data_IF_630580378135
#
_entry.id   IF_630580378135
#
_cell.length_a   1.000
_cell.length_b   1.000
_cell.length_c   1.000
_cell.angle_alpha   90.00
_cell.angle_beta   90.00
_cell.angle_gamma   90.00
#
_symmetry.space_group_name_H-M   'P 1'
#
loop_
_entity.id
_entity.type
_entity.pdbx_description
1 polymer ?
#
# COMPACT_ATOMS: atom_id res chain seq x y z
N UNK A 1 -15.33 24.26 -11.02
CA UNK A 1 -14.38 24.26 -12.26
C UNK A 1 -14.70 22.91 -12.99
N UNK A 2 -14.82 23.04 -14.43
CA UNK A 2 -14.80 22.45 -15.54
C UNK A 2 -13.64 22.32 -16.20
N UNK A 3 -12.78 21.07 -16.63
CA UNK A 3 -11.55 21.04 -17.59
C UNK A 3 -12.13 20.12 -18.25
N UNK A 4 -12.74 20.13 -19.76
CA UNK A 4 -12.82 19.32 -20.47
C UNK A 4 -12.14 19.71 -21.91
N UNK A 5 -11.31 18.39 -22.49
CA UNK A 5 -10.10 18.61 -23.59
C UNK A 5 -9.88 19.64 -23.58
N UNK A 6 -8.78 21.07 -22.68
CA UNK A 6 -8.40 21.98 -23.23
C UNK A 6 -6.86 21.61 -22.12
N UNK A 7 -5.79 22.15 -22.43
CA UNK A 7 -4.82 21.58 -21.84
C UNK A 7 -4.11 22.92 -21.44
N UNK A 8 -3.58 22.68 -19.89
CA UNK A 8 -3.82 23.84 -18.57
C UNK A 8 -2.87 23.55 -18.22
N UNK A 9 -1.95 24.27 -18.22
CA UNK A 9 -0.05 24.40 -17.04
C UNK A 9 -0.41 25.81 -16.39
N UNK A 10 0.22 25.13 -15.31
CA UNK A 10 0.51 26.41 -14.21
C UNK A 10 1.93 26.45 -13.45
N UNK A 11 2.61 27.47 -13.45
CA UNK A 11 3.27 27.06 -12.31
C UNK A 11 3.06 28.33 -11.44
N UNK A 12 3.21 27.82 -10.05
CA UNK A 12 3.20 28.11 -8.77
C UNK A 12 4.01 28.29 -7.78
N UNK A 13 4.88 29.50 -7.66
CA UNK A 13 5.78 29.66 -7.21
C UNK A 13 6.16 30.69 -5.80
N UNK A 14 5.07 31.35 -5.60
CA UNK A 14 4.94 32.72 -4.43
C UNK A 14 4.84 31.18 -3.42
N UNK A 15 5.16 32.31 -1.86
CA UNK A 15 5.40 31.41 -0.93
C UNK A 15 4.28 30.54 -0.51
N UNK A 16 2.84 31.31 -0.37
CA UNK A 16 1.42 30.31 -0.35
C UNK A 16 1.11 29.65 -1.96
N UNK A 17 1.65 30.12 -3.05
CA UNK A 17 1.53 29.38 -4.08
C UNK A 17 0.98 28.38 -4.75
N UNK A 18 -0.49 28.46 -5.01
CA UNK A 18 -1.38 27.37 -5.40
C UNK A 18 -1.31 26.94 -6.93
N UNK A 19 -1.73 26.07 -7.05
CA UNK A 19 -2.16 25.60 -8.91
C UNK A 19 -3.45 26.01 -8.64
N UNK A 20 -4.59 24.93 -8.81
CA UNK A 20 -6.15 25.40 -9.23
C UNK A 20 -6.54 25.19 -8.01
N UNK A 21 -7.45 26.48 -7.25
CA UNK A 21 -8.24 26.03 -6.20
C UNK A 21 -9.55 26.65 -6.45
N UNK A 22 -10.80 25.80 -5.41
CA UNK A 22 -12.01 26.10 -6.01
C UNK A 22 -12.60 26.06 -4.55
N UNK A 23 -13.46 27.04 -4.26
CA UNK A 23 -14.60 26.80 -3.01
C UNK A 23 -15.95 25.68 -3.50
N UNK A 24 -16.09 25.28 -4.56
CA UNK A 24 -16.94 23.88 -4.90
C UNK A 24 -15.59 23.05 -5.90
N UNK A 25 -16.60 22.04 -6.58
CA UNK A 25 -16.18 20.97 -7.31
C UNK A 25 -14.91 21.55 -8.47
N UNK A 26 -14.17 20.32 -8.51
CA UNK A 26 -13.36 20.53 -9.62
C UNK A 26 -13.35 18.78 -10.47
N UNK A 27 -13.42 19.42 -11.49
CA UNK A 27 -14.22 18.24 -12.80
C UNK A 27 -12.88 18.05 -13.67
N UNK A 28 -11.91 17.07 -13.66
CA UNK A 28 -10.99 17.23 -14.83
C UNK A 28 -11.96 15.85 -15.75
N UNK A 29 -12.64 16.45 -17.36
CA UNK A 29 -13.14 15.40 -17.58
C UNK A 29 -12.32 14.78 -19.15
N UNK A 30 -11.13 15.33 -19.62
CA UNK A 30 -10.38 15.32 -19.92
C UNK A 30 -9.43 16.19 -20.48
N UNK A 31 -8.76 16.20 -21.59
CA UNK A 31 -7.48 16.73 -21.96
C UNK A 31 -5.69 16.39 -21.17
N UNK A 32 -5.20 18.18 -20.66
CA UNK A 32 -4.28 17.91 -20.12
C UNK A 32 -4.17 18.95 -18.88
N UNK A 33 -3.62 18.33 -17.70
CA UNK A 33 -3.44 19.19 -16.51
C UNK A 33 -2.12 19.04 -16.21
N UNK A 34 -1.34 19.88 -16.32
CA UNK A 34 -0.07 20.30 -15.76
C UNK A 34 0.39 21.53 -14.56
N UNK A 35 0.20 21.16 -13.34
CA UNK A 35 0.84 22.19 -12.62
C UNK A 35 1.77 21.55 -11.61
N UNK A 36 2.92 22.71 -11.88
CA UNK A 36 4.42 22.55 -11.31
C UNK A 36 4.41 23.70 -9.70
N UNK A 37 3.96 23.33 -8.57
CA UNK A 37 4.01 24.34 -7.43
C UNK A 37 5.39 24.04 -6.98
N UNK A 38 5.89 25.03 -5.96
CA UNK A 38 6.48 25.40 -5.25
C UNK A 38 6.88 26.45 -4.07
N UNK A 39 5.76 26.73 -3.66
CA UNK A 39 5.62 27.22 -3.01
C UNK A 39 6.16 27.03 -1.47
N UNK A 40 6.80 27.44 -1.05
CA UNK A 40 7.37 26.88 0.67
C UNK A 40 6.55 26.57 1.79
N UNK A 41 5.58 27.36 1.67
CA UNK A 41 4.57 27.31 2.57
C UNK A 41 5.24 27.89 4.09
N UNK A 42 4.59 28.02 5.09
CA UNK A 42 5.60 28.59 6.06
C UNK A 42 4.75 28.56 7.60
N UNK A 43 4.74 28.75 8.35
CA UNK A 43 4.07 29.60 9.57
C UNK A 43 3.59 30.81 9.88
N UNK A 44 2.26 31.10 10.66
CA UNK A 44 1.93 32.22 11.02
C UNK A 44 1.48 32.65 12.23
N UNK A 45 1.59 33.77 13.17
CA UNK A 45 0.58 33.54 14.48
C UNK A 45 -0.41 34.26 14.10
N UNK A 46 -1.74 33.76 14.61
CA UNK A 46 -3.23 34.39 13.64
C UNK A 46 -2.84 35.56 15.48
N UNK A 47 -4.32 36.41 15.75
CA UNK A 47 -4.26 37.27 16.23
C UNK A 47 -4.83 37.25 17.89
N UNK A 48 -5.18 35.59 18.02
CA UNK A 48 -5.41 35.18 19.46
C UNK A 48 -3.89 34.55 19.63
N UNK A 49 -2.97 34.46 19.03
CA UNK A 49 -1.36 33.97 19.51
C UNK A 49 -1.01 32.56 19.16
N UNK A 50 -2.01 31.67 18.61
CA UNK A 50 -1.86 30.33 18.32
C UNK A 50 -0.86 30.25 17.04
N UNK A 51 0.36 30.21 16.85
CA UNK A 51 1.16 29.86 15.08
C UNK A 51 0.43 27.95 14.75
N UNK A 52 -0.15 28.76 13.28
CA UNK A 52 -0.49 27.58 12.52
C UNK A 52 0.15 27.67 11.20
N UNK A 53 0.24 27.09 10.29
CA UNK A 53 0.84 26.83 9.22
C UNK A 53 -0.12 27.04 7.78
N UNK A 54 0.63 27.31 6.34
CA UNK A 54 -0.16 27.41 5.29
C UNK A 54 0.68 26.70 4.42
N UNK A 55 0.20 26.25 3.53
CA UNK A 55 0.85 25.39 2.32
C UNK A 55 0.16 25.83 1.39
N UNK A 56 0.51 25.09 0.00
CA UNK A 56 0.06 25.55 -1.39
C UNK A 56 -0.40 24.92 -2.17
N UNK A 57 -2.06 23.62 -1.99
CA UNK A 57 -1.85 21.99 -2.96
C UNK A 57 -1.63 22.53 -4.53
N UNK A 58 -1.34 21.82 -5.92
CA UNK A 58 -1.00 21.83 -6.98
C UNK A 58 -3.16 21.87 -7.13
N UNK A 59 -3.82 21.15 -6.46
CA UNK A 59 -5.19 20.83 -6.67
C UNK A 59 -6.11 20.83 -5.51
N UNK A 60 -6.62 21.72 -5.10
CA UNK A 60 -7.60 22.04 -4.30
C UNK A 60 -9.37 22.06 -4.69
N UNK A 61 -10.16 21.30 -4.16
CA UNK A 61 -11.35 21.52 -3.42
C UNK A 61 -12.09 21.78 -2.10
N UNK A 62 -12.65 22.75 -2.19
CA UNK A 62 -13.87 22.55 -0.57
C UNK A 62 -14.86 21.49 -0.74
N UNK A 63 -15.24 20.96 -1.97
CA UNK A 63 -16.55 19.94 -2.29
C UNK A 63 -15.82 18.96 -2.92
N UNK A 64 -16.19 18.16 -4.08
CA UNK A 64 -15.51 17.16 -5.04
C UNK A 64 -14.54 17.24 -5.68
N UNK A 65 -13.39 16.36 -5.70
CA UNK A 65 -12.80 16.52 -6.85
C UNK A 65 -13.10 15.01 -7.62
N UNK A 66 -13.60 15.27 -9.19
CA UNK A 66 -13.57 13.70 -10.30
C UNK A 66 -12.77 14.44 -11.05
N UNK A 67 -11.30 13.19 -11.03
CA UNK A 67 -10.23 13.55 -12.08
C UNK A 67 -10.72 12.02 -13.01
N UNK A 68 -11.83 12.35 -13.75
CA UNK A 68 -12.53 11.28 -14.53
C UNK A 68 -11.52 10.75 -15.65
N UNK A 69 -10.86 11.51 -16.49
CA UNK A 69 -10.29 11.20 -17.27
C UNK A 69 -8.68 12.42 -18.01
N UNK A 70 -8.42 12.12 -18.94
CA UNK A 70 -6.89 13.22 -19.62
C UNK A 70 -5.47 12.47 -18.77
N UNK A 71 -5.02 13.21 -19.03
CA UNK A 71 -3.53 13.36 -18.58
C UNK A 71 -2.84 14.40 -17.47
N UNK A 72 -2.73 14.12 -16.21
CA UNK A 72 -3.10 15.21 -14.74
C UNK A 72 -1.24 14.71 -14.52
N UNK A 73 -0.93 15.83 -14.70
CA UNK A 73 1.21 15.90 -14.16
C UNK A 73 0.56 16.81 -12.72
N UNK A 74 0.80 16.86 -11.17
CA UNK A 74 1.62 16.68 -10.25
C UNK A 74 2.59 17.42 -9.60
N UNK A 75 3.04 18.07 -9.71
CA UNK A 75 4.63 18.04 -8.78
C UNK A 75 4.47 19.74 -7.84
N UNK A 76 5.28 19.22 -6.48
CA UNK A 76 5.28 20.28 -5.65
C UNK A 76 6.48 20.30 -4.92
N UNK A 77 7.20 21.20 -4.73
CA UNK A 77 8.71 20.88 -4.30
C UNK A 77 8.80 21.89 -3.30
N UNK A 78 7.36 22.60 -2.69
CA UNK A 78 7.71 23.54 -1.42
C UNK A 78 7.16 22.91 -0.37
N UNK A 79 7.74 23.45 0.86
CA UNK A 79 7.62 22.48 2.31
C UNK A 79 5.68 22.57 2.69
N UNK A 80 5.41 21.86 3.53
CA UNK A 80 3.99 20.96 3.57
C UNK A 80 2.94 21.09 2.29
N UNK A 81 3.84 21.09 1.02
CA UNK A 81 2.91 20.75 -0.38
C UNK A 81 2.33 19.58 -0.79
N UNK A 82 1.40 19.39 -1.67
CA UNK A 82 0.31 18.75 -1.95
C UNK A 82 0.14 18.53 -3.11
N UNK A 83 0.13 17.31 -3.49
CA UNK A 83 -0.13 17.27 -5.08
C UNK A 83 -1.85 17.25 -4.86
N UNK A 84 -2.74 16.58 -4.52
CA UNK A 84 -4.26 17.46 -4.21
C UNK A 84 -4.69 17.36 -2.76
N UNK A 85 -5.17 18.21 -2.55
CA UNK A 85 -5.81 18.42 -1.48
C UNK A 85 -7.59 18.40 -1.35
N UNK A 86 -8.27 17.66 -0.84
CA UNK A 86 -9.62 18.35 -0.60
C UNK A 86 -10.58 18.23 0.48
N UNK A 87 -10.79 18.71 0.90
CA UNK A 87 -12.26 18.73 1.96
C UNK A 87 -13.19 17.63 2.19
N UNK A 88 -13.62 17.41 1.07
CA UNK A 88 -14.37 16.46 0.21
C UNK A 88 -14.02 15.19 -0.84
N UNK A 89 -14.42 14.47 -1.39
CA UNK A 89 -14.33 13.32 -1.83
C UNK A 89 -13.45 13.87 -3.16
N UNK A 90 -12.59 12.57 -3.25
CA UNK A 90 -11.44 12.62 -4.01
C UNK A 90 -12.05 11.21 -4.90
N UNK A 91 -12.44 11.63 -6.57
CA UNK A 91 -13.01 10.35 -7.19
C UNK A 91 -11.57 10.47 -8.43
N UNK A 92 -10.78 9.55 -8.54
CA UNK A 92 -9.97 9.19 -9.66
C UNK A 92 -10.22 8.44 -10.77
N UNK A 93 -10.82 8.45 -11.85
CA UNK A 93 -11.11 7.76 -12.91
C UNK A 93 -12.79 7.85 -12.51
N UNK A 94 -13.37 6.57 -13.51
CA UNK A 94 -14.74 6.03 -13.46
C UNK A 94 -14.65 4.62 -13.66
N UNK A 95 -15.68 4.17 -13.62
CA UNK A 95 -16.01 2.77 -13.61
C UNK A 95 -15.28 1.92 -15.14
N UNK A 96 -14.10 1.21 -15.15
CA UNK A 96 -13.42 0.84 -16.06
C UNK A 96 -12.70 2.13 -17.08
N UNK A 97 -12.78 3.14 -16.68
CA UNK A 97 -11.61 4.12 -17.38
C UNK A 97 -10.86 5.06 -16.37
N UNK A 98 -9.58 5.88 -16.87
CA UNK A 98 -9.33 6.82 -15.89
C UNK A 98 -8.46 7.54 -16.72
N UNK A 99 -7.54 8.90 -15.77
CA UNK A 99 -6.69 9.44 -16.37
C UNK A 99 -5.32 8.65 -16.18
N UNK A 100 -3.98 9.03 -17.24
CA UNK A 100 -3.12 8.78 -16.53
C UNK A 100 -2.70 10.15 -15.73
N UNK A 101 -2.70 10.02 -14.26
CA UNK A 101 -2.12 10.46 -13.08
C UNK A 101 -0.69 10.86 -12.62
N UNK A 102 0.35 11.77 -12.42
CA UNK A 102 1.54 11.69 -11.98
C UNK A 102 1.25 12.60 -10.97
N UNK A 103 1.74 12.26 -10.03
CA UNK A 103 1.91 12.97 -8.72
C UNK A 103 3.69 12.77 -8.09
N UNK A 104 3.94 13.98 -7.80
CA UNK A 104 5.30 13.96 -7.37
C UNK A 104 5.78 15.23 -6.47
N UNK A 105 5.31 15.02 -5.20
CA UNK A 105 5.69 16.15 -4.39
C UNK A 105 7.18 15.24 -3.44
N UNK A 106 7.81 16.72 -3.25
CA UNK A 106 8.86 16.51 -2.69
C UNK A 106 9.59 17.61 -1.46
N UNK A 107 8.83 18.12 -1.30
CA UNK A 107 8.91 19.50 0.23
C UNK A 107 8.99 19.04 1.28
N UNK A 108 9.65 19.49 2.15
CA UNK A 108 9.44 18.97 3.60
C UNK A 108 8.32 19.29 4.53
N UNK A 109 8.07 18.76 5.76
CA UNK A 109 7.38 19.07 6.74
C UNK A 109 7.29 20.32 7.30
N UNK A 110 6.26 21.16 7.37
CA UNK A 110 6.22 22.56 8.48
C UNK A 110 6.09 22.18 9.96
N UNK A 111 6.82 22.40 10.65
CA UNK A 111 6.68 21.99 11.98
C UNK A 111 5.82 22.92 12.83
N UNK A 112 5.49 23.12 13.74
CA UNK A 112 5.00 23.58 15.17
C UNK A 112 5.26 23.35 16.39
N UNK A 113 5.62 23.49 17.04
CA UNK A 113 6.18 23.30 18.52
C UNK A 113 6.48 22.01 18.54
N UNK A 114 7.92 21.95 17.90
CA UNK A 114 8.79 20.78 17.74
C UNK A 114 8.33 19.56 16.94
N UNK A 115 6.65 19.47 16.85
CA UNK A 115 6.16 17.78 15.83
C UNK A 115 5.78 18.68 14.48
N UNK A 116 5.88 17.60 13.62
CA UNK A 116 4.98 18.16 12.13
C UNK A 116 3.53 18.09 12.36
N UNK A 117 3.30 19.37 11.96
CA UNK A 117 1.91 20.05 11.54
C UNK A 117 1.48 20.04 10.05
N UNK A 118 2.05 20.16 8.94
CA UNK A 118 1.66 20.11 7.33
C UNK A 118 2.75 19.71 6.57
N UNK A 119 2.28 17.82 6.25
CA UNK A 119 3.39 17.12 5.77
C UNK A 119 3.04 17.61 4.54
N UNK A 120 4.15 16.91 3.38
CA UNK A 120 4.36 17.17 2.14
C UNK A 120 3.74 15.76 1.20
N UNK A 121 2.39 15.42 1.07
CA UNK A 121 1.48 14.13 0.83
C UNK A 121 1.39 14.31 -0.40
N UNK A 122 1.04 13.10 -0.99
CA UNK A 122 0.71 12.80 -2.87
C UNK A 122 -0.56 13.59 -2.68
N UNK A 123 -1.69 12.68 -2.51
CA UNK A 123 -2.60 13.54 -2.09
C UNK A 123 -3.71 12.90 -0.94
N UNK A 124 -4.33 13.94 -0.16
CA UNK A 124 -5.00 13.63 0.96
C UNK A 124 -6.22 14.53 1.10
N UNK A 125 -7.13 13.78 1.47
CA UNK A 125 -8.59 14.41 1.37
C UNK A 125 -9.07 13.89 2.97
N UNK A 126 -10.21 14.66 3.49
CA UNK A 126 -10.92 14.89 4.96
C UNK A 126 -12.61 13.97 4.87
N UNK A 127 -12.45 13.65 3.73
CA UNK A 127 -13.55 12.42 3.34
C UNK A 127 -12.59 11.63 2.73
N UNK A 128 -13.44 10.67 1.42
CA UNK A 128 -13.12 9.42 1.27
C UNK A 128 -12.16 9.58 -0.33
N UNK A 129 -11.40 8.94 -0.49
CA UNK A 129 -10.69 8.58 -1.67
C UNK A 129 -10.83 7.66 -2.10
N UNK A 130 -11.59 7.62 -4.10
CA UNK A 130 -11.84 6.07 -4.68
C UNK A 130 -11.20 6.23 -5.65
N UNK A 131 -10.43 5.09 -5.95
CA UNK A 131 -10.00 4.64 -7.08
C UNK A 131 -10.76 3.91 -8.45
N UNK A 132 -11.67 4.36 -9.23
CA UNK A 132 -12.32 3.39 -10.09
C UNK A 132 -11.20 3.09 -11.02
N UNK A 133 -10.15 3.78 -11.25
CA UNK A 133 -9.68 3.70 -12.53
C UNK A 133 -8.51 4.29 -13.07
N UNK A 134 -7.55 3.98 -14.03
CA UNK A 134 -6.34 5.10 -14.41
C UNK A 134 -5.21 4.33 -14.45
N UNK A 135 -3.87 4.94 -14.73
CA UNK A 135 -2.90 4.69 -14.60
C UNK A 135 -2.11 6.06 -13.87
N UNK A 136 -1.86 5.42 -12.45
CA UNK A 136 -1.61 6.32 -11.73
C UNK A 136 0.31 6.06 -11.18
N UNK A 137 0.94 7.30 -11.13
CA UNK A 137 2.42 6.81 -11.05
C UNK A 137 2.99 8.10 -9.82
N UNK A 138 3.25 7.53 -8.34
CA UNK A 138 2.64 8.62 -7.37
C UNK A 138 4.23 8.45 -7.19
N UNK A 139 4.38 9.58 -6.25
CA UNK A 139 5.57 9.85 -5.14
C UNK A 139 5.47 10.99 -4.35
N UNK A 140 5.38 10.86 -2.85
CA UNK A 140 5.48 11.97 -2.03
C UNK A 140 6.58 11.34 -1.01
N UNK A 141 7.09 12.41 0.16
CA UNK A 141 8.40 12.51 1.29
C UNK A 141 7.43 11.71 2.57
N UNK A 142 6.41 11.82 2.16
CA UNK A 142 5.44 11.49 3.69
C UNK A 142 4.13 10.33 2.77
N UNK A 143 2.94 10.58 3.21
CA UNK A 143 2.13 9.37 2.64
C UNK A 143 1.80 9.98 1.18
N UNK A 144 1.33 8.63 0.28
CA UNK A 144 1.02 9.17 -0.75
C UNK A 144 -0.61 9.14 -1.19
N UNK A 145 -1.44 8.71 -0.86
CA UNK A 145 -2.65 8.87 -0.57
C UNK A 145 -3.52 8.49 0.56
N UNK A 146 -3.95 8.85 1.41
CA UNK A 146 -4.31 9.48 2.65
C UNK A 146 -5.90 10.08 2.86
N UNK A 147 -6.84 9.30 3.50
CA UNK A 147 -8.47 9.45 3.25
C UNK A 147 -9.01 9.46 4.76
N UNK A 148 -9.37 10.85 5.30
CA UNK A 148 -9.56 10.79 6.81
C UNK A 148 -10.52 9.75 6.91
N UNK A 149 -11.23 9.53 6.38
CA UNK A 149 -12.83 8.13 6.47
C UNK A 149 -12.45 7.06 5.84
N UNK A 150 -12.38 7.27 4.40
CA UNK A 150 -11.72 5.76 3.45
C UNK A 150 -10.59 6.32 2.60
N UNK A 151 -10.60 4.81 2.25
CA UNK A 151 -9.61 4.67 0.96
C UNK A 151 -10.36 3.45 0.10
N UNK A 152 -10.61 3.43 -0.94
CA UNK A 152 -11.43 2.86 -2.06
C UNK A 152 -10.26 2.26 -3.32
N UNK A 153 -9.99 1.09 -3.31
CA UNK A 153 -9.36 0.80 -4.45
C UNK A 153 -10.41 0.10 -5.40
N UNK A 154 -10.86 0.53 -6.89
CA UNK A 154 -11.62 -1.02 -7.33
C UNK A 154 -11.33 -0.72 -9.11
N UNK A 155 -10.10 -0.49 -9.16
CA UNK A 155 -9.46 -0.49 -10.17
C UNK A 155 -8.22 0.03 -10.20
N UNK A 156 -7.61 -0.10 -11.72
CA UNK A 156 -6.25 1.18 -12.27
C UNK A 156 -5.59 0.13 -11.79
N UNK A 157 -4.08 1.06 -12.68
CA UNK A 157 -2.92 0.16 -12.53
C UNK A 157 -2.36 1.42 -11.41
N UNK A 158 -1.69 1.65 -10.52
CA UNK A 158 -0.96 2.00 -9.36
C UNK A 158 -0.29 1.89 -8.94
N UNK A 159 1.13 2.67 -9.17
CA UNK A 159 2.13 2.30 -8.95
C UNK A 159 3.04 3.39 -7.99
N UNK A 160 3.05 3.18 -6.69
CA UNK A 160 3.82 4.31 -5.74
C UNK A 160 5.28 3.96 -5.48
N UNK A 161 6.11 4.79 -6.46
CA UNK A 161 7.71 4.69 -6.45
C UNK A 161 8.17 4.78 -5.57
N UNK A 162 7.79 5.73 -4.21
CA UNK A 162 8.55 5.98 -2.82
C UNK A 162 7.26 7.12 -2.12
N UNK A 163 7.40 6.84 -1.06
CA UNK A 163 6.75 7.45 0.38
C UNK A 163 6.57 6.66 1.53
N UNK A 164 6.33 7.82 2.75
CA UNK A 164 6.53 7.08 3.99
C UNK A 164 5.66 6.23 4.19
N UNK A 165 4.40 6.43 4.06
CA UNK A 165 3.16 5.05 3.87
C UNK A 165 2.64 5.48 2.54
N UNK A 166 2.13 4.08 1.86
CA UNK A 166 1.84 4.16 0.49
C UNK A 166 0.20 4.58 0.78
N UNK A 167 -0.73 3.93 1.27
CA UNK A 167 -1.99 4.14 1.53
C UNK A 167 -2.03 4.07 3.52
N UNK A 168 -3.13 5.62 3.35
CA UNK A 168 -3.16 5.51 4.83
C UNK A 168 -4.92 5.75 4.90
N UNK A 169 -5.57 5.08 5.46
CA UNK A 169 -6.76 5.53 5.84
C UNK A 169 -7.37 4.90 7.41
N UNK A 170 -8.60 5.07 8.18
CA UNK A 170 -8.85 4.20 9.22
C UNK A 170 -9.81 2.82 8.28
N UNK A 171 -10.97 2.90 7.31
CA UNK A 171 -10.99 2.07 6.40
C UNK A 171 -10.55 2.16 5.18
N UNK A 172 -9.16 0.84 4.70
CA UNK A 172 -8.74 0.45 3.71
C UNK A 172 -9.39 -0.51 2.99
N UNK A 173 -10.02 -0.37 1.63
CA UNK A 173 -10.17 -1.41 0.48
C UNK A 173 -10.03 -1.53 -0.62
N UNK A 174 -9.27 -2.52 -0.62
CA UNK A 174 -8.92 -2.93 -2.14
C UNK A 174 -9.76 -3.97 -2.74
N UNK A 175 -10.67 -3.97 -3.88
CA UNK A 175 -11.35 -4.08 -4.14
C UNK A 175 -10.79 -4.75 -6.24
N UNK A 176 -9.69 -4.45 -6.28
CA UNK A 176 -9.29 -4.69 -7.67
C UNK A 176 -8.31 -3.68 -7.79
N UNK A 177 -7.51 -3.55 -9.24
CA UNK A 177 -6.66 -3.20 -10.02
C UNK A 177 -5.03 -4.14 -10.03
N UNK A 178 -4.42 -3.12 -9.99
CA UNK A 178 -2.99 -3.62 -10.06
C UNK A 178 -2.10 -2.48 -9.13
N UNK A 179 -1.64 -2.97 -7.85
CA UNK A 179 -1.70 -1.67 -7.42
C UNK A 179 0.35 -2.34 -6.57
N UNK A 180 1.32 -1.76 -7.26
CA UNK A 180 2.46 -1.76 -6.49
C UNK A 180 2.94 -0.21 -5.93
N UNK A 181 3.83 -0.82 -4.60
CA UNK A 181 3.87 0.09 -3.39
C UNK A 181 5.11 -0.24 -3.22
N UNK A 182 6.05 0.76 -2.63
CA UNK A 182 7.51 0.80 -2.45
C UNK A 182 7.15 2.03 -1.67
N UNK A 183 7.59 1.86 -0.11
CA UNK A 183 7.56 2.76 0.69
C UNK A 183 8.73 2.94 1.78
N UNK A 184 9.07 3.81 2.38
CA UNK A 184 10.23 3.80 4.00
C UNK A 184 9.50 3.46 5.04
N UNK A 185 8.31 3.44 5.36
CA UNK A 185 7.97 2.79 6.22
C UNK A 185 6.90 1.76 5.88
N UNK A 186 5.19 2.29 6.41
CA UNK A 186 4.27 1.40 5.80
C UNK A 186 3.76 0.88 4.44
N UNK A 187 3.62 -0.26 3.86
CA UNK A 187 3.08 -0.26 2.19
C UNK A 187 1.43 -0.42 2.81
N UNK A 188 0.50 -0.36 3.36
CA UNK A 188 -0.38 0.04 3.68
C UNK A 188 -0.77 -0.14 5.39
N UNK A 189 -1.16 1.17 5.76
CA UNK A 189 -1.56 1.74 6.88
C UNK A 189 -3.01 1.81 7.23
N UNK A 190 -4.18 1.09 7.81
CA UNK A 190 -5.09 1.14 8.01
C UNK A 190 -5.07 1.47 9.66
N UNK A 191 -5.61 2.51 10.07
CA UNK A 191 -5.56 3.37 11.40
C UNK A 191 -6.35 4.88 11.62
N UNK A 192 -6.98 4.89 13.10
CA UNK A 192 -7.54 5.64 13.46
C UNK A 192 -6.48 7.14 14.29
N UNK A 193 -5.19 6.97 13.98
CA UNK A 193 -3.93 7.34 14.50
C UNK A 193 -3.94 7.20 15.93
N UNK A 194 -4.66 6.29 16.98
CA UNK A 194 -4.27 5.72 18.28
C UNK A 194 -2.69 4.86 18.53
N UNK A 195 -2.35 5.15 18.88
CA UNK A 195 -1.24 4.70 19.24
C UNK A 195 -1.14 3.46 19.94
N UNK A 196 -0.43 2.11 19.79
CA UNK A 196 -0.60 0.77 20.39
C UNK A 196 -0.85 -0.11 19.84
N UNK A 197 -0.49 -1.72 20.66
CA UNK A 197 -0.96 -2.68 20.53
C UNK A 197 -2.97 -3.37 20.50
N UNK A 198 -3.38 -1.93 20.54
CA UNK A 198 -4.65 -2.54 20.95
C UNK A 198 -5.25 -1.94 20.02
N UNK A 199 -6.51 -2.89 18.81
CA UNK A 199 -7.12 -2.36 17.96
C UNK A 199 -8.18 -1.52 18.24
N UNK A 200 -7.89 -0.23 17.45
CA UNK A 200 -8.63 1.39 17.30
C UNK A 200 -9.63 0.77 16.79
N UNK A 201 -10.34 -0.17 15.96
CA UNK A 201 -11.23 -0.65 15.36
C UNK A 201 -11.51 0.12 14.00
N UNK A 202 -9.93 0.46 13.14
CA UNK A 202 -10.00 0.36 11.48
C UNK A 202 -9.52 -0.99 11.44
N UNK A 203 -10.58 -0.97 9.84
CA UNK A 203 -10.54 -2.40 9.08
C UNK A 203 -10.00 -1.88 7.36
N UNK A 204 -8.68 -3.04 7.06
CA UNK A 204 -8.24 -3.30 6.31
C UNK A 204 -9.04 -4.37 5.15
N UNK A 205 -9.52 -4.26 4.18
CA UNK A 205 -10.39 -5.49 3.25
C UNK A 205 -9.23 -5.36 2.21
N UNK A 206 -8.76 -6.49 1.86
CA UNK A 206 -8.55 -6.85 0.47
C UNK A 206 -9.17 -8.13 -0.30
N UNK A 207 -10.13 -7.56 -1.39
CA UNK A 207 -11.17 -8.73 -1.65
C UNK A 207 -10.56 -8.96 -3.38
N UNK A 208 -10.18 -8.16 -4.02
CA UNK A 208 -9.63 -8.55 -5.65
C UNK A 208 -8.50 -7.68 -5.55
N UNK A 209 -7.76 -7.85 -6.39
CA UNK A 209 -6.76 -6.92 -7.57
C UNK A 209 -5.45 -7.72 -7.23
N UNK A 210 -4.27 -7.27 -7.46
CA UNK A 210 -2.97 -7.54 -7.17
C UNK A 210 -2.43 -7.18 -6.62
N UNK A 211 -1.79 -7.10 -5.67
CA UNK A 211 -1.30 -5.94 -4.80
C UNK A 211 -0.04 -6.22 -3.89
N UNK A 212 1.08 -5.75 -4.59
CA UNK A 212 2.51 -5.89 -4.32
C UNK A 212 2.90 -4.79 -3.52
N UNK A 213 3.79 -4.95 -2.18
CA UNK A 213 4.23 -4.46 -1.00
C UNK A 213 5.55 -4.78 -0.74
N UNK A 214 6.53 -3.64 -1.23
CA UNK A 214 7.92 -3.66 -0.40
C UNK A 214 8.12 -2.43 0.69
N UNK A 215 8.09 -2.65 1.87
CA UNK A 215 8.38 -1.94 2.65
C UNK A 215 9.64 -2.08 3.56
N UNK A 216 10.77 -1.60 3.64
CA UNK A 216 12.03 -2.35 3.98
C UNK A 216 12.32 -1.52 5.46
N UNK A 217 11.70 -1.08 5.74
CA UNK A 217 11.44 -0.25 7.08
C UNK A 217 10.44 -0.04 8.35
N UNK A 218 9.22 -0.59 7.18
CA UNK A 218 7.78 -0.35 8.34
C UNK A 218 7.58 -1.87 7.64
N UNK A 219 5.97 -1.85 7.94
CA UNK A 219 5.01 -3.05 7.88
C UNK A 219 5.06 -3.21 6.70
N UNK A 220 4.61 -4.06 5.73
CA UNK A 220 4.15 -4.19 4.43
C UNK A 220 2.70 -3.97 4.58
N UNK A 221 2.13 -4.59 5.56
CA UNK A 221 0.72 -4.47 6.31
C UNK A 221 0.45 -4.33 7.60
N UNK A 222 0.36 -2.69 7.70
CA UNK A 222 -0.13 -2.21 9.16
C UNK A 222 -1.57 -2.20 9.41
N UNK A 223 -2.14 -3.24 10.06
CA UNK A 223 -4.04 -2.80 10.67
C UNK A 223 -3.60 -2.24 12.26
N UNK A 224 -3.69 -1.45 12.12
CA UNK A 224 -3.96 -0.66 13.65
C UNK A 224 -5.54 -1.39 14.54
N UNK A 225 -6.40 -2.25 13.39
CA UNK A 225 -7.11 -2.82 13.60
C UNK A 225 -7.92 -4.19 12.91
N UNK A 226 -8.65 -4.71 12.45
CA UNK A 226 -9.28 -5.75 11.50
C UNK A 226 -8.79 -5.27 10.19
N UNK A 227 -7.99 -7.19 9.76
CA UNK A 227 -7.53 -7.57 8.70
C UNK A 227 -8.34 -8.40 7.83
N UNK A 228 -9.08 -8.14 6.99
CA UNK A 228 -9.39 -9.59 6.33
C UNK A 228 -9.14 -9.47 4.24
N UNK A 229 -8.48 -10.68 4.37
CA UNK A 229 -8.70 -10.96 2.57
C UNK A 229 -8.94 -12.48 2.05
N UNK A 230 -9.79 -11.84 1.23
CA UNK A 230 -10.80 -12.67 0.80
C UNK A 230 -10.79 -12.79 -1.07
N UNK A 231 -9.66 -12.51 -1.35
CA UNK A 231 -9.28 -12.37 -2.87
C UNK A 231 -8.01 -11.84 -3.31
N UNK A 232 -7.84 -11.99 -4.83
CA UNK A 232 -6.78 -11.55 -5.52
C UNK A 232 -5.61 -12.48 -4.79
N UNK A 233 -4.61 -11.34 -5.43
CA UNK A 233 -2.84 -11.87 -5.35
C UNK A 233 -2.32 -10.96 -4.41
N UNK A 234 -1.97 -10.80 -3.42
CA UNK A 234 -1.19 -10.27 -1.91
C UNK A 234 0.58 -10.32 -2.38
N UNK A 235 1.16 -10.11 -2.51
CA UNK A 235 2.80 -10.19 -2.89
C UNK A 235 3.35 -9.32 -1.85
N UNK A 236 3.76 -9.74 -0.59
CA UNK A 236 4.42 -8.73 0.53
C UNK A 236 5.96 -8.88 0.70
N UNK A 237 6.99 -8.10 0.80
CA UNK A 237 8.10 -8.23 1.16
C UNK A 237 8.68 -7.57 2.31
N UNK A 238 8.18 -7.98 3.17
CA UNK A 238 8.59 -7.50 4.94
C UNK A 238 10.06 -7.05 4.99
N UNK A 239 10.11 -6.56 6.04
CA UNK A 239 11.86 -5.64 5.93
C UNK A 239 12.65 -6.58 6.76
N UNK A 240 14.07 -6.82 6.60
CA UNK A 240 14.86 -7.32 6.59
C UNK A 240 14.98 -7.36 7.82
N UNK A 241 14.85 -6.15 9.17
CA UNK A 241 14.63 -6.08 10.57
C UNK A 241 13.43 -6.24 11.48
N UNK A 242 13.78 -6.73 12.66
CA UNK A 242 13.29 -6.21 14.14
C UNK A 242 12.89 -4.80 14.30
N UNK A 243 11.75 -4.16 15.29
CA UNK A 243 10.53 -4.91 15.11
C UNK A 243 9.48 -5.21 14.22
N UNK A 244 9.88 -3.80 12.97
CA UNK A 244 9.14 -4.59 11.70
C UNK A 244 8.68 -6.19 10.94
N UNK A 245 7.50 -6.32 10.85
CA UNK A 245 7.05 -7.26 10.03
C UNK A 245 6.58 -7.30 8.71
N UNK A 246 5.92 -8.49 8.25
CA UNK A 246 5.44 -8.27 6.81
C UNK A 246 4.16 -8.08 6.82
N UNK A 247 3.32 -8.34 8.21
CA UNK A 247 2.08 -8.36 8.31
C UNK A 247 1.58 -8.03 9.89
N UNK A 248 1.19 -6.81 10.11
CA UNK A 248 0.50 -6.47 11.55
C UNK A 248 -0.28 -5.89 11.96
N UNK A 249 -1.33 -6.50 12.39
CA UNK A 249 -2.50 -6.43 12.69
C UNK A 249 -3.06 -6.78 14.51
N UNK A 250 -3.65 -5.29 14.82
CA UNK A 250 -4.26 -5.15 16.58
C UNK A 250 -5.40 -5.49 16.77
N UNK A 251 -5.88 -6.24 15.62
CA UNK A 251 -7.86 -7.18 15.42
C UNK A 251 -7.55 -8.09 15.14
N UNK A 252 -8.65 -8.59 14.10
CA UNK A 252 -9.38 -9.81 13.67
C UNK A 252 -8.48 -9.82 12.55
N UNK A 253 -6.92 -10.96 12.52
CA UNK A 253 -7.13 -11.24 11.09
C UNK A 253 -7.97 -12.51 10.84
N UNK A 254 -8.26 -12.11 9.51
CA UNK A 254 -9.07 -13.48 8.84
C UNK A 254 -8.62 -13.20 7.18
N UNK A 255 -8.90 -14.53 6.86
CA UNK A 255 -8.10 -15.27 5.45
C UNK A 255 -8.97 -15.82 5.02
N UNK A 256 -10.14 -15.66 4.15
CA UNK A 256 -11.16 -16.21 3.56
C UNK A 256 -11.34 -16.36 1.89
N UNK A 257 -9.54 -15.90 1.37
CA UNK A 257 -9.94 -16.23 -0.08
C UNK A 257 -8.19 -15.70 -0.72
N UNK A 258 -8.24 -15.99 -1.87
CA UNK A 258 -6.87 -15.46 -2.45
C UNK A 258 -5.76 -16.32 -2.39
N UNK A 259 -4.52 -15.57 -3.42
CA UNK A 259 -3.01 -16.10 -3.02
C UNK A 259 -2.43 -14.94 -2.17
N UNK A 260 -1.67 -15.21 -1.15
CA UNK A 260 -0.96 -14.61 -0.23
C UNK A 260 -0.15 -14.79 -0.03
N UNK A 261 1.71 -14.09 -0.29
CA UNK A 261 3.18 -14.77 0.52
C UNK A 261 3.70 -13.45 0.74
N UNK A 262 3.85 -13.48 1.83
CA UNK A 262 4.21 -12.29 2.93
C UNK A 262 5.88 -12.98 3.10
N UNK A 263 6.66 -12.49 3.21
CA UNK A 263 8.40 -12.58 3.39
C UNK A 263 8.33 -11.45 4.53
N UNK A 264 8.99 -12.39 5.75
CA UNK A 264 8.90 -11.48 7.18
C UNK A 264 10.39 -12.15 8.04
N UNK A 265 11.22 -11.72 8.94
CA UNK A 265 11.98 -12.46 9.95
C UNK A 265 10.71 -12.28 10.65
N UNK A 266 11.61 -14.22 11.63
CA UNK A 266 10.96 -14.59 12.33
C UNK A 266 11.11 -13.91 13.83
N UNK A 267 10.31 -13.34 14.20
CA UNK A 267 9.57 -12.45 15.76
C UNK A 267 8.62 -13.10 16.08
N UNK A 268 8.29 -12.38 17.08
CA UNK A 268 7.08 -13.28 18.59
C UNK A 268 6.14 -11.62 18.28
N UNK A 269 6.03 -11.34 16.50
CA UNK A 269 5.23 -10.32 16.58
C UNK A 269 4.59 -11.11 14.86
N UNK A 270 4.94 -11.75 14.35
CA UNK A 270 4.77 -12.56 13.38
C UNK A 270 3.52 -13.55 13.82
N UNK A 271 2.65 -12.87 12.72
CA UNK A 271 0.55 -13.18 13.08
C UNK A 271 0.63 -14.23 12.13
N UNK A 272 -0.66 -14.64 12.62
CA UNK A 272 -1.72 -15.78 11.56
C UNK A 272 -3.10 -15.66 11.88
N UNK A 273 -3.74 -15.58 10.49
CA UNK A 273 -5.08 -15.72 10.76
C UNK A 273 -5.92 -16.56 11.57
N UNK A 274 -6.61 -15.91 11.95
CA UNK A 274 -7.69 -16.52 12.97
C UNK A 274 -8.33 -17.82 12.34
N UNK A 275 -8.66 -19.04 13.51
CA UNK A 275 -9.13 -20.63 13.11
C UNK A 275 -10.69 -20.80 12.34
N UNK A 276 -11.25 -19.15 12.37
CA UNK A 276 -12.51 -18.80 11.90
C UNK A 276 -12.28 -18.75 10.45
N UNK A 277 -11.42 -18.36 9.58
CA UNK A 277 -10.94 -17.96 8.37
C UNK A 277 -11.49 -19.52 7.51
N UNK A 278 -11.84 -19.20 6.21
CA UNK A 278 -12.29 -20.23 5.21
C UNK A 278 -10.93 -20.47 4.89
N UNK A 279 -10.44 -19.70 4.77
CA UNK A 279 -8.90 -20.22 3.77
C UNK A 279 -8.02 -20.80 4.54
N UNK A 280 -7.05 -21.72 4.11
CA UNK A 280 -5.76 -22.12 5.05
C UNK A 280 -4.52 -21.27 4.91
N UNK A 281 -4.18 -21.45 5.89
CA UNK A 281 -2.62 -20.33 5.54
C UNK A 281 -1.65 -21.44 7.02
N UNK A 282 -0.40 -21.10 5.99
CA UNK A 282 1.26 -21.21 6.83
C UNK A 282 1.78 -20.72 7.20
N UNK A 283 1.99 -20.15 8.64
CA UNK A 283 3.59 -19.77 8.45
C UNK A 283 4.44 -20.84 9.28
N UNK A 284 5.48 -20.59 7.75
CA UNK A 284 6.94 -21.33 7.77
C UNK A 284 8.10 -20.52 8.37
N UNK A 285 8.76 -21.13 9.25
CA UNK A 285 9.31 -20.13 10.03
C UNK A 285 10.92 -21.08 10.26
N UNK A 286 12.33 -20.17 10.45
CA UNK A 286 13.15 -20.92 10.68
C UNK A 286 14.12 -20.13 11.99
N UNK A 287 14.90 -20.50 12.50
CA UNK A 287 15.66 -19.29 13.59
C UNK A 287 17.19 -19.23 12.50
N UNK A 288 17.46 -19.45 11.38
CA UNK A 288 18.12 -18.96 10.26
C UNK A 288 17.93 -18.38 9.18
N UNK A 289 18.41 -17.19 9.45
CA UNK A 289 18.22 -15.84 8.27
C UNK A 289 18.62 -16.53 6.94
N UNK A 290 17.76 -16.35 5.93
CA UNK A 290 17.89 -16.76 4.82
C UNK A 290 18.03 -15.46 3.74
N UNK A 291 19.21 -15.68 3.08
CA UNK A 291 19.45 -14.19 2.05
C UNK A 291 18.98 -13.99 1.07
N UNK A 292 18.31 -12.62 0.93
CA UNK A 292 17.62 -12.23 -0.29
C UNK A 292 17.82 -12.97 -1.72
N UNK A 293 16.62 -13.15 -2.21
CA UNK A 293 16.49 -13.73 -4.09
C UNK A 293 16.95 -14.88 -3.45
N UNK A 294 16.89 -15.36 -2.14
CA UNK A 294 17.02 -17.51 -2.47
C UNK A 294 15.61 -17.97 -2.56
N UNK A 295 15.42 -18.77 -3.17
CA UNK A 295 13.66 -19.10 -3.31
C UNK A 295 12.88 -19.85 -2.01
N UNK A 296 11.96 -19.62 -2.02
CA UNK A 296 11.27 -20.33 -0.90
C UNK A 296 10.14 -20.94 -1.79
N UNK A 297 10.30 -22.47 -1.60
CA UNK A 297 9.10 -23.06 -2.50
C UNK A 297 8.29 -24.33 -2.01
N UNK A 298 7.64 -24.39 -2.17
CA UNK A 298 6.15 -25.10 -1.78
C UNK A 298 5.56 -26.03 -2.74
N UNK A 299 5.68 -27.30 -2.55
CA UNK A 299 4.80 -28.25 -3.41
C UNK A 299 4.49 -29.87 -2.74
N UNK A 300 3.24 -29.98 -3.11
CA UNK A 300 2.73 -31.30 -2.75
C UNK A 300 3.68 -32.01 -2.53
N UNK A 301 2.99 -33.45 -2.44
CA UNK A 301 3.47 -34.82 -2.81
C UNK A 301 3.85 -34.97 -3.98
N UNK A 302 3.42 -34.90 -5.21
CA UNK A 302 3.73 -35.27 -6.52
C UNK A 302 3.84 -34.44 -7.09
N UNK A 303 4.90 -33.45 -6.20
CA UNK A 303 5.67 -32.33 -7.00
C UNK A 303 5.14 -31.42 -7.68
N UNK A 304 3.34 -30.77 -7.59
CA UNK A 304 2.83 -29.98 -8.02
C UNK A 304 3.44 -28.48 -7.37
N UNK A 305 3.72 -28.11 -7.57
CA UNK A 305 3.94 -26.22 -7.09
C UNK A 305 2.96 -25.92 -6.53
N UNK A 306 2.66 -25.18 -5.20
CA UNK A 306 2.11 -24.32 -4.64
C UNK A 306 2.47 -23.04 -4.29
N UNK A 307 3.73 -22.52 -4.31
CA UNK A 307 4.09 -21.36 -3.86
C UNK A 307 5.75 -21.35 -4.76
N UNK A 308 6.51 -21.03 -5.24
CA UNK A 308 8.06 -20.35 -5.45
C UNK A 308 7.74 -18.59 -5.32
N UNK A 309 8.04 -18.67 -4.45
CA UNK A 309 8.72 -16.92 -3.80
C UNK A 309 10.37 -17.03 -3.93
N UNK A 310 10.39 -15.36 -4.55
CA UNK A 310 11.50 -14.92 -4.37
C UNK A 310 11.59 -13.53 -3.76
N UNK A 311 11.85 -13.46 -1.80
CA UNK A 311 11.90 -12.11 -1.18
C UNK A 311 12.68 -11.63 -1.83
N UNK A 312 12.87 -10.38 -1.91
CA UNK A 312 13.93 -8.94 -2.00
C UNK A 312 14.49 -8.24 -1.03
N UNK A 313 14.56 -8.65 -0.04
CA UNK A 313 14.87 -8.71 1.79
C UNK A 313 14.94 -10.20 1.88
N UNK A 314 16.15 -10.37 2.81
CA UNK A 314 16.80 -11.50 3.93
C UNK A 314 15.30 -11.74 4.84
N UNK A 315 14.98 -12.95 4.88
CA UNK A 315 13.79 -13.45 5.66
C UNK A 315 14.47 -14.81 6.26
N UNK A 316 12.83 -14.87 7.74
CA UNK A 316 13.26 -16.21 8.21
C UNK A 316 11.78 -17.11 8.87
N UNK A 317 10.93 -16.00 8.17
CA UNK A 317 9.56 -16.67 8.12
C UNK A 317 8.57 -16.32 6.70
N UNK A 318 7.64 -17.27 6.19
CA UNK A 318 6.62 -16.73 5.31
C UNK A 318 5.55 -17.31 5.72
N UNK A 319 4.56 -15.94 5.41
CA UNK A 319 3.56 -16.64 5.74
C UNK A 319 2.60 -16.77 4.48
N UNK A 320 2.05 -17.79 4.05
CA UNK A 320 1.33 -18.76 2.92
C UNK A 320 -0.14 -18.83 2.91
N UNK A 321 -1.09 -18.38 1.61
CA UNK A 321 -2.31 -19.02 2.22
C UNK A 321 -2.40 -18.98 0.73
N UNK A 322 -3.48 -20.24 0.12
CA UNK A 322 -3.83 -20.12 -1.46
C UNK A 322 -5.30 -21.35 -1.10
N UNK A 323 -5.98 -21.54 -1.69
CA UNK A 323 -6.85 -22.61 -2.52
C UNK A 323 -6.42 -24.02 -2.07
N UNK A 324 -5.01 -24.05 -3.03
CA UNK A 324 -3.98 -25.36 -2.93
C UNK A 324 -4.06 -26.00 -1.70
N UNK A 325 -3.69 -25.10 -0.30
CA UNK A 325 -3.53 -25.73 0.89
C UNK A 325 -5.33 -26.48 1.56
N UNK A 326 -5.02 -28.12 1.24
CA UNK A 326 -6.22 -28.97 1.48
C UNK A 326 -5.97 -29.45 2.62
N UNK A 327 -7.08 -30.05 3.05
CA UNK A 327 -6.77 -30.55 4.39
C UNK A 327 -6.42 -31.89 4.53
N UNK A 328 -5.77 -32.14 5.55
CA UNK A 328 -5.07 -33.66 5.51
C UNK A 328 -3.88 -33.89 4.87
N UNK A 329 -3.79 -32.89 3.59
CA UNK A 329 -2.28 -33.23 3.15
C UNK A 329 -1.31 -32.91 3.18
N UNK A 330 -0.17 -33.28 2.81
CA UNK A 330 1.53 -33.18 3.22
C UNK A 330 2.15 -32.71 2.11
N UNK A 331 2.74 -31.34 2.36
CA UNK A 331 3.57 -30.30 1.49
C UNK A 331 5.18 -30.62 1.73
N UNK A 332 6.29 -30.37 1.15
CA UNK A 332 7.03 -30.32 1.33
C UNK A 332 7.75 -28.65 1.17
N UNK A 333 8.62 -28.38 2.09
CA UNK A 333 8.97 -26.98 2.17
C UNK A 333 10.57 -26.74 1.85
N UNK A 334 11.49 -26.33 0.83
CA UNK A 334 12.12 -26.27 -0.10
C UNK A 334 13.01 -24.39 -0.07
N UNK A 335 14.45 -24.75 -0.14
CA UNK A 335 14.80 -23.11 -0.13
C UNK A 335 15.76 -23.28 -1.26
N UNK A 336 16.40 -22.32 -1.91
CA UNK A 336 17.17 -22.38 -2.53
C UNK A 336 16.95 -23.35 -4.29
N UNK A 337 17.94 -23.24 -4.83
CA UNK A 337 17.45 -23.75 -6.22
C UNK A 337 17.12 -22.93 -7.30
N UNK A 338 16.25 -23.22 -8.58
CA UNK A 338 15.78 -22.08 -9.62
C UNK A 338 14.64 -22.53 -9.41
N UNK A 339 14.35 -21.61 -10.60
CA UNK A 339 12.93 -21.84 -11.36
C UNK A 339 12.95 -21.02 -12.55
N UNK A 340 12.54 -22.11 -14.03
CA UNK A 340 12.48 -21.74 -15.36
C UNK A 340 11.00 -20.72 -15.31
N UNK A 341 9.55 -20.36 -14.87
CA UNK A 341 8.50 -19.88 -14.53
C UNK A 341 9.14 -18.41 -14.89
N UNK A 342 7.66 -17.40 -14.93
CA UNK A 342 8.12 -15.80 -15.07
C UNK A 342 7.99 -15.57 -13.50
N UNK A 343 9.04 -14.60 -13.33
CA UNK A 343 9.16 -14.18 -11.96
C UNK A 343 8.81 -12.54 -12.44
N UNK A 344 7.14 -12.46 -11.40
CA UNK A 344 6.99 -10.84 -10.86
C UNK A 344 6.73 -10.51 -9.77
N UNK A 345 7.89 -9.44 -9.84
CA UNK A 345 7.59 -8.80 -7.69
C UNK A 345 7.52 -9.99 -6.91
N UNK A 346 8.83 -11.02 -7.40
CA UNK A 346 9.04 -12.00 -6.41
C UNK A 346 8.53 -13.47 -6.62
N UNK A 347 7.15 -13.10 -6.83
CA UNK A 347 6.20 -14.71 -7.36
C UNK A 347 6.56 -15.08 -8.76
N UNK A 348 6.80 -16.53 -8.66
CA UNK A 348 7.09 -17.01 -10.14
C UNK A 348 5.87 -17.76 -10.61
N UNK A 349 5.01 -17.51 -11.61
CA UNK A 349 4.04 -18.12 -12.59
C UNK A 349 4.61 -19.19 -13.67
N UNK A 350 4.13 -20.46 -13.54
CA UNK A 350 4.65 -21.18 -14.56
C UNK A 350 5.70 -21.88 -14.30
N UNK A 351 6.14 -22.82 -14.92
CA UNK A 351 7.95 -23.19 -15.36
C UNK A 351 7.87 -24.61 -14.12
N UNK A 352 9.08 -24.97 -13.86
CA UNK A 352 9.76 -26.16 -12.94
C UNK A 352 10.80 -25.55 -12.38
N UNK A 353 9.96 -25.73 -10.79
CA UNK A 353 11.40 -25.47 -9.76
C UNK A 353 12.25 -26.42 -10.05
N UNK A 354 13.14 -26.53 -9.55
CA UNK A 354 14.61 -27.86 -8.91
C UNK A 354 16.19 -26.97 -8.43
N UNK A 355 16.39 -28.33 -8.26
CA UNK A 355 17.78 -28.24 -7.18
C UNK A 355 17.75 -27.27 -5.76
N UNK A 356 16.57 -27.48 -5.30
CA UNK A 356 16.81 -26.71 -3.90
C UNK A 356 16.97 -27.69 -2.53
N UNK A 357 17.00 -27.12 -1.48
CA UNK A 357 16.95 -27.95 -0.53
C UNK A 357 15.73 -28.43 0.48
N UNK A 358 15.43 -29.55 0.54
CA UNK A 358 14.21 -29.69 1.24
C UNK A 358 14.75 -29.49 2.55
N UNK A 359 13.71 -28.52 3.65
CA UNK A 359 13.92 -28.35 4.56
C UNK A 359 13.10 -28.90 5.99
N UNK A 360 11.77 -29.26 5.27
CA UNK A 360 10.57 -29.75 6.08
C UNK A 360 9.58 -29.99 5.40
N UNK A 361 8.95 -31.06 6.01
CA UNK A 361 7.81 -31.40 5.57
C UNK A 361 6.16 -31.86 6.81
N UNK A 362 4.98 -31.10 6.00
CA UNK A 362 4.20 -30.69 7.33
C UNK A 362 3.08 -31.53 6.35
N UNK A 363 2.28 -31.82 7.20
CA UNK A 363 0.44 -31.89 7.11
C UNK A 363 -0.20 -30.91 7.28
N UNK A 364 -1.27 -30.27 6.41
CA UNK A 364 -2.15 -29.26 6.59
C UNK A 364 -2.88 -29.80 7.67
N UNK A 365 -3.27 -29.22 9.17
CA UNK A 365 -4.18 -30.27 9.95
C UNK A 365 -4.99 -29.21 10.41
N UNK A 366 -4.59 -27.83 10.77
CA UNK A 366 -5.67 -26.15 11.03
C UNK A 366 -5.45 -25.57 9.73
N UNK A 367 -6.85 -25.32 10.19
CA UNK A 367 -6.67 -23.75 9.13
C UNK A 367 -5.60 -22.97 9.18
N UNK A 368 -5.04 -22.53 10.55
CA UNK A 368 -4.00 -21.68 10.41
C UNK A 368 -2.82 -22.46 11.45
N UNK A 369 -1.87 -22.76 10.55
CA UNK A 369 -1.02 -23.49 11.54
C UNK A 369 0.89 -22.96 11.10
N UNK A 370 1.45 -23.14 11.61
CA UNK A 370 2.81 -22.23 12.19
C UNK A 370 3.68 -23.73 12.05
N UNK A 371 5.01 -23.78 11.15
CA UNK A 371 5.61 -24.60 11.34
C UNK A 371 7.26 -24.33 11.37
N UNK A 372 8.36 -25.08 11.57
CA UNK A 372 9.35 -24.93 11.82
C UNK A 372 10.41 -25.41 11.36
N UNK A 373 11.79 -24.84 10.86
CA UNK A 373 12.75 -25.95 9.99
C UNK A 373 14.04 -25.31 10.83
#
# INVERSE_FOLDING_TARGET
>A
MLIDGCQLTITATGVAGRGISCDGDITVQSGGVTVQASGGGGTYTDPTGVVDAYQGPCLNADDDLLLAGGTISLTHTGSGGKGIAGDSDLTIGTAGAGPTLQIAVSGASISIGGGEYAEAKGASVDSVLTVEGGTLTLTSVDDELKAKVRLVINGGTINVVNALEGFEAPNLYINGGEVHINTTDDGLNATYGVYGEASDGSILNISGGYVHLTAPAGDGIDSNGSLTISGGTVVVHGPPNQPEVGLDVNGAFLMQGGLTAVSQINSNMNEIPLGTSTQRTVLVRTSTTINAGTLFHIENASGATLLTFRPNSRYSAVLFSSSALTAGVTYRVYTGGTCTGTLRDGLYTGGTYSGGTLRTTFTSTAVSQTVTF
#
